data_IF_474407115667
#
_entry.id   IF_474407115667
#
_cell.length_a   1.000
_cell.length_b   1.000
_cell.length_c   1.000
_cell.angle_alpha   90.00
_cell.angle_beta   90.00
_cell.angle_gamma   90.00
#
_symmetry.space_group_name_H-M   'P 1'
#
loop_
_entity.id
_entity.type
_entity.pdbx_description
1 polymer ?
#
# COMPACT_ATOMS: atom_id res chain seq x y z
N UNK A 1 -15.56 16.79 5.77
CA UNK A 1 -15.83 15.45 6.73
C UNK A 1 -15.59 15.92 8.49
N UNK A 2 -16.47 16.28 9.35
CA UNK A 2 -16.47 16.68 10.58
C UNK A 2 -14.95 16.11 11.55
N UNK A 3 -14.28 16.61 12.14
CA UNK A 3 -13.64 16.19 13.14
C UNK A 3 -13.44 14.87 14.06
N UNK A 4 -14.60 14.93 14.64
CA UNK A 4 -14.85 14.25 15.10
C UNK A 4 -15.22 12.50 14.67
N UNK A 5 -15.56 12.45 13.56
CA UNK A 5 -16.16 11.64 12.36
C UNK A 5 -14.48 10.52 12.34
N UNK A 6 -13.50 11.84 11.53
CA UNK A 6 -12.30 11.61 11.29
C UNK A 6 -11.69 10.48 12.35
N UNK A 7 -11.87 11.25 13.77
CA UNK A 7 -11.20 10.70 15.01
C UNK A 7 -11.37 8.89 15.09
N UNK A 8 -13.06 9.13 15.02
CA UNK A 8 -13.11 7.52 15.19
C UNK A 8 -12.82 6.79 14.07
N UNK A 9 -12.76 7.19 12.55
CA UNK A 9 -12.01 6.38 11.59
C UNK A 9 -10.79 5.72 12.17
N UNK A 10 -9.51 6.72 12.54
CA UNK A 10 -8.34 6.03 13.18
C UNK A 10 -8.28 5.48 14.26
N UNK A 11 -9.49 5.74 14.96
CA UNK A 11 -9.43 4.59 16.32
C UNK A 11 -9.38 3.03 15.89
N UNK A 12 -10.78 3.27 14.91
CA UNK A 12 -11.54 1.82 14.35
C UNK A 12 -10.17 1.05 13.55
N UNK A 13 -8.78 2.21 12.99
CA UNK A 13 -7.89 1.44 12.40
C UNK A 13 -7.14 1.10 13.56
N UNK A 14 -6.62 1.93 14.50
CA UNK A 14 -5.97 1.27 15.35
C UNK A 14 -6.42 -0.19 15.98
N UNK A 15 -7.67 -0.21 16.14
CA UNK A 15 -8.21 -1.27 16.55
C UNK A 15 -7.78 -2.52 15.72
N UNK A 16 -8.18 -1.87 14.51
CA UNK A 16 -8.55 -3.15 13.56
C UNK A 16 -6.84 -3.82 13.09
N UNK A 17 -5.51 -2.34 13.46
CA UNK A 17 -4.26 -2.95 13.17
C UNK A 17 -4.03 -4.34 14.45
N UNK A 18 -4.58 -4.12 15.52
CA UNK A 18 -4.45 -5.36 16.41
C UNK A 18 -5.01 -6.42 16.04
N UNK A 19 -5.55 -6.63 15.17
CA UNK A 19 -6.43 -7.82 14.67
C UNK A 19 -5.53 -8.64 13.59
N UNK A 20 -5.67 -7.64 12.50
CA UNK A 20 -4.98 -7.79 11.24
C UNK A 20 -3.53 -7.29 11.12
N UNK A 21 -2.65 -6.47 11.95
CA UNK A 21 -1.63 -6.43 11.54
C UNK A 21 -1.72 -4.66 10.69
N UNK A 22 -0.54 -4.70 9.82
CA UNK A 22 -0.41 -3.54 9.20
C UNK A 22 -1.16 -3.65 7.52
N UNK A 23 -1.79 -4.88 7.51
CA UNK A 23 -3.09 -5.24 6.40
C UNK A 23 -3.91 -4.35 5.47
N UNK A 24 -3.09 -3.11 5.16
CA UNK A 24 -4.31 -1.74 4.63
C UNK A 24 -5.37 -2.47 4.05
N UNK A 25 -5.63 -3.88 2.91
CA UNK A 25 -6.72 -4.08 2.59
C UNK A 25 -7.91 -4.48 4.03
N UNK A 26 -6.99 -5.27 5.02
CA UNK A 26 -8.08 -6.11 5.79
C UNK A 26 -8.69 -4.96 6.85
N UNK A 27 -7.38 -3.80 7.10
CA UNK A 27 -7.97 -2.80 7.87
C UNK A 27 -9.45 -2.16 7.30
N UNK A 28 -8.99 -1.43 5.85
CA UNK A 28 -9.88 -1.00 5.08
C UNK A 28 -11.50 -1.26 5.60
N UNK A 29 -11.23 -2.68 4.92
CA UNK A 29 -12.61 -3.43 4.85
C UNK A 29 -13.56 -3.56 6.11
N UNK A 30 -12.46 -3.61 7.25
CA UNK A 30 -12.59 -3.53 8.61
C UNK A 30 -13.77 -2.41 8.84
N UNK A 31 -13.19 -1.26 8.57
CA UNK A 31 -13.57 0.12 9.42
C UNK A 31 -14.80 0.65 7.68
N UNK A 32 -15.12 0.44 7.12
CA UNK A 32 -16.04 0.14 5.79
C UNK A 32 -16.70 -0.37 6.37
N UNK A 33 -17.04 -1.60 6.77
CA UNK A 33 -18.05 -2.70 7.14
C UNK A 33 -18.85 -2.02 8.74
N UNK A 34 -17.78 -1.70 9.67
CA UNK A 34 -18.55 -1.26 10.81
C UNK A 34 -18.29 0.37 11.12
N UNK A 35 -17.66 1.19 10.52
CA UNK A 35 -17.84 2.56 10.53
C UNK A 35 -18.83 3.27 9.46
N UNK A 36 -18.77 2.60 8.52
CA UNK A 36 -19.52 3.17 7.27
C UNK A 36 -20.59 1.97 6.03
N UNK A 37 -21.42 1.33 6.98
CA UNK A 37 -22.07 0.06 6.87
C UNK A 37 -23.36 0.97 5.57
N UNK A 38 -23.92 1.88 6.15
CA UNK A 38 -25.11 2.76 4.97
C UNK A 38 -23.75 3.14 3.78
N UNK A 39 -23.06 3.80 3.92
CA UNK A 39 -22.23 4.58 2.54
C UNK A 39 -21.62 2.84 1.64
N UNK A 40 -21.43 1.53 2.21
CA UNK A 40 -20.72 0.61 1.96
C UNK A 40 -22.09 0.02 1.20
N UNK A 41 -23.44 0.14 1.54
CA UNK A 41 -24.18 -0.63 0.77
C UNK A 41 -24.99 0.26 -0.62
N UNK A 42 -24.86 1.64 -0.23
CA UNK A 42 -25.19 3.11 -1.37
C UNK A 42 -24.20 3.02 -2.61
N UNK A 43 -22.79 2.32 -2.00
CA UNK A 43 -21.80 2.17 -2.88
C UNK A 43 -21.91 1.18 -3.91
N UNK A 44 -22.24 -0.13 -3.06
CA UNK A 44 -22.16 -1.58 -4.03
C UNK A 44 -23.90 -1.32 -5.12
N UNK A 45 -24.42 -0.51 -4.53
CA UNK A 45 -25.71 -0.68 -5.43
C UNK A 45 -25.78 0.83 -6.28
N UNK A 46 -24.44 1.29 -6.48
CA UNK A 46 -24.49 2.21 -7.39
C UNK A 46 -23.35 2.32 -8.24
N UNK A 47 -22.38 0.27 -7.87
CA UNK A 47 -21.55 0.10 -8.73
C UNK A 47 -19.78 0.80 -8.99
N UNK A 48 -19.94 1.63 -7.57
CA UNK A 48 -18.69 2.30 -6.99
C UNK A 48 -17.39 2.06 -6.20
N UNK A 49 -18.16 0.41 -5.43
CA UNK A 49 -17.88 -0.30 -4.44
C UNK A 49 -16.07 -0.35 -4.24
N UNK A 50 -15.74 -0.10 -5.32
CA UNK A 50 -13.46 -0.84 -5.72
C UNK A 50 -13.44 1.18 -5.63
N UNK A 51 -14.30 2.35 -5.95
CA UNK A 51 -13.50 3.29 -6.04
C UNK A 51 -13.42 3.58 -4.54
N UNK A 52 -14.71 3.04 -3.49
CA UNK A 52 -14.75 3.75 -2.32
C UNK A 52 -13.78 2.56 -1.27
N UNK A 53 -13.51 1.30 -1.87
CA UNK A 53 -12.22 1.21 -1.39
C UNK A 53 -11.05 1.41 -1.98
N UNK A 54 -10.87 1.53 -2.83
CA UNK A 54 -9.35 2.19 -3.49
C UNK A 54 -9.23 3.78 -2.57
N UNK A 55 -9.76 4.72 -2.37
CA UNK A 55 -9.70 5.42 -1.52
C UNK A 55 -9.57 5.34 -0.11
N UNK A 56 -10.27 4.68 0.59
CA UNK A 56 -9.95 4.44 1.70
C UNK A 56 -8.43 3.50 2.03
N UNK A 57 -8.47 2.86 1.36
CA UNK A 57 -7.69 2.09 1.06
C UNK A 57 -6.34 2.88 1.39
N UNK A 58 -5.90 4.04 0.25
CA UNK A 58 -4.93 5.02 -0.04
C UNK A 58 -4.79 5.70 1.54
N UNK A 59 -5.53 5.91 2.40
CA UNK A 59 -5.92 6.99 3.53
C UNK A 59 -4.87 5.90 4.77
N UNK A 60 -5.73 4.55 4.63
CA UNK A 60 -5.44 4.05 5.27
C UNK A 60 -3.92 3.42 4.91
N UNK A 61 -3.17 3.62 3.90
CA UNK A 61 -1.51 2.99 3.95
C UNK A 61 -0.79 3.82 4.04
N UNK A 62 -1.94 5.36 4.31
CA UNK A 62 -0.78 6.33 4.50
C UNK A 62 -0.70 6.73 5.96
N UNK A 63 -1.74 6.23 6.62
CA UNK A 63 -2.06 6.12 8.02
C UNK A 63 -0.76 5.53 8.71
N UNK A 64 -1.10 3.93 7.83
CA UNK A 64 -0.14 3.42 8.91
C UNK A 64 1.43 3.59 8.24
N UNK A 65 1.60 3.64 7.08
CA UNK A 65 2.88 4.22 6.69
C UNK A 65 3.52 5.76 7.49
N UNK A 66 2.60 6.04 8.03
CA UNK A 66 2.74 7.17 9.18
C UNK A 66 3.16 6.14 10.66
N UNK A 67 4.18 5.93 10.79
CA UNK A 67 4.20 5.77 12.22
C UNK A 67 3.79 6.21 13.09
N UNK A 68 3.31 6.05 14.45
CA UNK A 68 3.23 7.59 15.59
C UNK A 68 4.05 7.82 15.66
N UNK A 69 3.63 8.87 15.90
CA UNK A 69 4.70 10.08 16.06
C UNK A 69 5.17 10.07 17.12
N UNK A 70 5.77 9.06 17.73
CA UNK A 70 6.22 8.93 18.92
C UNK A 70 7.89 9.15 18.86
N UNK A 71 8.18 10.78 18.75
CA UNK A 71 8.85 11.20 19.77
C UNK A 71 10.63 11.27 19.31
N UNK A 72 10.53 10.01 18.62
CA UNK A 72 12.05 10.11 18.16
C UNK A 72 12.03 10.61 16.20
N UNK A 73 12.42 11.47 15.68
CA UNK A 73 12.81 10.94 14.68
C UNK A 73 13.57 9.75 14.35
N UNK A 74 13.47 9.15 13.71
CA UNK A 74 14.06 7.63 13.15
C UNK A 74 15.18 8.25 12.97
N UNK A 75 16.07 8.70 13.32
CA UNK A 75 17.55 8.73 13.45
C UNK A 75 17.99 7.72 13.02
N UNK A 76 18.94 7.38 11.85
CA UNK A 76 19.93 6.80 11.41
C UNK A 76 21.04 6.65 12.44
N UNK A 77 21.23 7.69 13.21
CA UNK A 77 22.13 7.48 14.38
C UNK A 77 22.32 6.42 15.64
N UNK A 78 21.05 5.52 15.27
CA UNK A 78 21.40 4.33 16.13
C UNK A 78 21.60 2.73 15.33
N UNK A 79 22.08 2.73 13.87
CA UNK A 79 22.68 2.10 13.14
C UNK A 79 24.19 2.45 13.37
N UNK A 80 24.87 1.21 12.79
CA UNK A 80 26.51 1.17 12.19
C UNK A 80 26.39 2.52 11.47
N UNK A 81 27.47 2.82 11.90
CA UNK A 81 28.24 3.79 10.47
C UNK A 81 28.04 2.97 9.18
N UNK A 82 29.03 1.92 9.38
CA UNK A 82 28.62 1.43 7.52
C UNK A 82 27.86 1.31 7.05
N UNK A 83 26.69 1.04 7.82
CA UNK A 83 25.11 1.05 7.11
C UNK A 83 24.51 2.25 6.69
N UNK A 84 24.96 3.08 6.96
CA UNK A 84 24.20 4.53 6.54
C UNK A 84 24.63 5.01 5.48
N UNK A 85 25.82 4.64 4.56
CA UNK A 85 25.45 5.01 3.52
C UNK A 85 24.45 4.24 2.55
N UNK A 86 23.97 2.75 2.89
CA UNK A 86 23.35 1.93 2.22
C UNK A 86 21.72 2.16 2.58
N UNK A 87 21.46 2.90 4.09
CA UNK A 87 20.07 2.84 4.12
C UNK A 87 20.12 4.55 4.00
N UNK A 88 20.75 5.26 3.29
CA UNK A 88 20.62 6.48 2.94
C UNK A 88 20.01 6.70 1.12
N UNK A 89 20.40 5.90 0.50
CA UNK A 89 19.63 5.44 -0.72
C UNK A 89 18.24 4.57 -0.89
N UNK A 90 17.72 4.23 0.01
CA UNK A 90 16.49 3.64 0.68
C UNK A 90 15.40 4.77 0.29
N UNK A 91 14.46 4.08 -0.66
CA UNK A 91 13.14 4.98 -0.85
C UNK A 91 12.46 5.30 0.44
N UNK A 92 12.26 4.35 1.56
CA UNK A 92 11.41 4.20 2.23
C UNK A 92 12.40 4.05 3.58
N UNK A 93 12.06 4.39 4.99
CA UNK A 93 12.26 4.58 6.53
C UNK A 93 11.54 3.20 6.86
N UNK A 94 10.90 2.70 6.05
CA UNK A 94 10.14 1.46 6.97
C UNK A 94 9.99 0.30 5.82
N UNK A 95 10.22 -1.04 5.82
CA UNK A 95 9.25 -1.88 4.76
C UNK A 95 8.50 -2.79 5.41
N UNK A 96 7.81 -3.15 4.64
CA UNK A 96 6.70 -4.14 4.75
C UNK A 96 7.43 -5.34 4.63
N UNK A 97 7.23 -6.16 5.64
CA UNK A 97 7.30 -7.80 5.78
C UNK A 97 6.33 -8.65 5.92
N UNK A 98 6.28 -9.60 4.67
CA UNK A 98 5.14 -10.76 4.92
C UNK A 98 4.53 -11.48 5.92
N UNK A 99 3.63 -11.93 6.53
CA UNK A 99 3.30 -12.80 7.29
C UNK A 99 2.45 -13.55 7.12
N UNK A 100 3.00 -14.42 5.57
CA UNK A 100 2.30 -14.98 4.95
C UNK A 100 1.76 -14.51 3.81
N UNK A 101 0.42 -14.92 3.18
CA UNK A 101 0.07 -14.74 1.93
C UNK A 101 -0.56 -13.27 1.60
N UNK A 102 -0.87 -12.83 2.85
CA UNK A 102 -1.93 -11.74 2.57
C UNK A 102 -2.20 -10.60 3.82
N UNK A 103 -0.85 -11.06 4.88
CA UNK A 103 -0.66 -10.27 5.68
C UNK A 103 0.67 -9.96 6.03
N UNK A 104 1.13 -8.48 6.58
CA UNK A 104 2.49 -8.31 7.21
C UNK A 104 2.12 -6.68 7.96
N UNK A 105 3.59 -6.65 8.49
CA UNK A 105 3.99 -5.41 8.67
C UNK A 105 4.70 -4.32 8.88
N UNK A 106 4.67 -3.29 8.88
CA UNK A 106 5.65 -2.68 8.59
C UNK A 106 6.88 -2.21 9.20
N UNK A 107 8.45 -2.71 9.27
CA UNK A 107 9.42 -2.48 9.96
C UNK A 107 10.04 -1.53 9.53
N UNK A 108 10.35 -0.27 10.99
CA UNK A 108 11.93 0.53 10.60
C UNK A 108 13.17 -0.40 10.22
N UNK A 109 14.08 0.71 9.38
CA UNK A 109 15.40 0.55 8.38
C UNK A 109 15.76 0.08 10.20
N UNK A 110 16.00 0.25 11.11
CA UNK A 110 16.24 0.19 12.19
C UNK A 110 16.30 -0.96 12.86
N UNK A 111 14.66 -1.49 12.62
CA UNK A 111 14.99 -2.70 13.29
C UNK A 111 14.81 -4.03 12.47
N UNK A 112 14.73 -3.78 11.05
CA UNK A 112 15.25 -4.65 10.19
C UNK A 112 16.78 -4.53 9.61
N UNK A 113 17.76 -4.55 10.31
CA UNK A 113 18.95 -4.19 10.47
C UNK A 113 19.20 -4.79 11.86
N UNK A 114 18.49 -5.55 12.58
CA UNK A 114 18.76 -6.50 13.87
C UNK A 114 18.22 -7.45 13.51
N UNK A 115 17.03 -7.86 12.59
CA UNK A 115 16.67 -8.98 12.58
C UNK A 115 16.64 -9.41 10.85
N UNK A 116 17.67 -10.50 10.75
CA UNK A 116 18.17 -10.48 9.32
C UNK A 116 17.10 -11.66 8.70
N UNK A 117 16.37 -12.41 9.09
CA UNK A 117 15.22 -13.20 8.87
C UNK A 117 14.22 -12.09 8.15
N UNK A 118 13.90 -10.99 9.14
CA UNK A 118 12.71 -10.21 8.58
C UNK A 118 13.11 -8.92 7.20
N UNK A 119 14.07 -8.97 7.23
CA UNK A 119 15.15 -8.53 6.47
C UNK A 119 15.34 -8.99 5.23
N UNK A 120 15.42 -10.19 5.14
CA UNK A 120 15.29 -11.27 3.48
C UNK A 120 13.75 -10.81 3.22
N UNK A 121 13.03 -11.42 4.09
CA UNK A 121 11.54 -11.16 3.68
C UNK A 121 10.73 -9.80 3.02
N UNK A 122 11.44 -9.05 3.42
CA UNK A 122 11.07 -7.33 2.82
C UNK A 122 12.07 -7.28 1.68
N UNK A 123 12.93 -7.82 1.37
CA UNK A 123 13.87 -7.86 0.40
C UNK A 123 13.22 -8.74 -0.72
N UNK A 124 12.76 -10.06 -0.19
CA UNK A 124 12.10 -11.26 -1.45
C UNK A 124 10.72 -10.23 -2.10
N UNK A 125 9.74 -9.75 -0.95
CA UNK A 125 8.50 -9.02 -1.17
C UNK A 125 8.84 -7.95 -1.95
N UNK A 126 9.70 -7.14 -1.96
CA UNK A 126 10.15 -5.78 -3.16
C UNK A 126 10.63 -6.42 -4.12
N UNK A 127 11.57 -7.87 -4.55
CA UNK A 127 11.70 -8.47 -5.78
C UNK A 127 10.27 -9.11 -6.08
N UNK A 128 9.57 -9.53 -5.70
CA UNK A 128 8.46 -10.00 -6.25
C UNK A 128 7.69 -8.45 -6.97
N UNK A 129 7.67 -7.54 -5.65
CA UNK A 129 6.84 -6.36 -6.49
C UNK A 129 7.49 -5.62 -7.65
N UNK A 130 8.55 -5.49 -7.75
CA UNK A 130 9.51 -5.23 -9.22
C UNK A 130 9.00 -5.81 -10.08
N UNK A 131 9.07 -7.43 -10.23
CA UNK A 131 8.71 -8.86 -11.01
C UNK A 131 6.89 -8.46 -11.46
N UNK A 132 6.32 -7.92 -10.87
CA UNK A 132 4.98 -7.37 -11.20
C UNK A 132 5.04 -6.11 -11.86
N UNK A 133 5.43 -5.38 -11.18
CA UNK A 133 5.43 -3.91 -11.99
C UNK A 133 5.69 -4.48 -13.51
N UNK A 134 6.81 -4.98 -13.53
CA UNK A 134 7.88 -5.13 -15.20
C UNK A 134 6.79 -6.12 -16.16
N UNK A 135 5.82 -7.04 -15.30
CA UNK A 135 5.25 -7.75 -16.49
C UNK A 135 3.51 -6.69 -15.98
N UNK A 136 3.58 -6.16 -15.57
CA UNK A 136 2.27 -4.92 -15.76
C UNK A 136 2.52 -4.00 -16.84
N UNK A 137 4.26 -3.25 -17.18
CA UNK A 137 4.55 -2.47 -18.16
C UNK A 137 4.59 -3.23 -19.63
N UNK A 138 4.80 -4.46 -19.39
CA UNK A 138 4.96 -5.27 -20.87
C UNK A 138 3.37 -5.28 -21.45
N UNK A 139 2.34 -5.56 -20.17
CA UNK A 139 0.83 -5.77 -21.04
C UNK A 139 0.72 -4.33 -21.43
N UNK A 140 0.82 -3.56 -20.71
CA UNK A 140 0.31 -1.80 -21.25
C UNK A 140 1.39 -1.34 -22.66
N UNK A 141 2.38 -2.29 -22.67
CA UNK A 141 2.87 -1.99 -23.85
C UNK A 141 2.29 -2.70 -24.76
N UNK A 142 1.72 -3.79 -24.82
CA UNK A 142 0.97 -4.73 -25.63
C UNK A 142 0.03 -4.00 -26.16
N UNK A 143 -0.99 -3.54 -24.89
CA UNK A 143 -2.28 -2.82 -25.26
C UNK A 143 -1.74 -1.63 -26.35
N UNK A 144 -0.96 -1.31 -25.60
CA UNK A 144 -0.79 0.39 -26.19
C UNK A 144 -0.58 0.14 -27.85
N UNK A 145 0.33 -1.00 -28.38
CA UNK A 145 0.67 -1.37 -29.55
C UNK A 145 -1.07 -1.61 -30.27
N UNK A 146 -1.86 -2.58 -29.60
CA UNK A 146 -2.93 -2.96 -30.19
C UNK A 146 -4.12 -1.67 -30.46
N UNK A 147 -4.28 -0.81 -29.34
CA UNK A 147 -4.89 0.59 -29.51
C UNK A 147 -4.34 1.27 -30.46
N UNK A 148 -2.97 1.25 -30.52
CA UNK A 148 -2.39 1.94 -31.87
C UNK A 148 -2.91 1.54 -32.96
N UNK A 149 -3.06 -0.07 -33.66
CA UNK A 149 -3.25 -0.50 -34.53
C UNK A 149 -5.22 -0.52 -35.26
N UNK A 150 -5.84 -0.56 -33.86
CA UNK A 150 -7.46 -0.70 -34.23
C UNK A 150 -7.49 1.11 -34.32
N UNK A 151 -7.03 2.06 -33.89
CA UNK A 151 -7.09 3.57 -34.36
C UNK A 151 -6.36 3.34 -36.07
N UNK A 152 -5.44 3.01 -36.24
CA UNK A 152 -4.61 2.75 -37.91
C UNK A 152 -5.61 2.18 -38.71
N UNK A 153 -6.31 1.41 -38.25
CA UNK A 153 -7.42 0.75 -39.20
C UNK A 153 -8.72 1.75 -39.52
N UNK A 154 -9.06 2.33 -39.25
CA UNK A 154 -10.11 3.30 -39.11
C UNK A 154 -10.45 4.44 -39.51
N UNK A 155 -9.69 4.12 -41.30
CA UNK A 155 -10.34 4.94 -42.29
C UNK A 155 -10.56 3.97 -43.43
N UNK A 156 -11.38 3.81 -43.32
CA UNK A 156 -11.62 3.10 -45.49
C UNK A 156 -11.52 4.56 -46.27
N UNK A 157 -11.06 4.42 -47.25
CA UNK A 157 -10.95 5.29 -48.45
C UNK A 157 -11.94 5.11 -48.65
N UNK A 158 -12.49 6.62 -49.20
CA UNK A 158 -13.75 7.11 -50.12
C UNK A 158 -13.57 6.59 -51.16
N UNK A 159 -14.15 5.76 -51.88
CA UNK A 159 -14.48 5.68 -53.47
C UNK A 159 -15.13 6.87 -53.78
#
# INVERSE_FOLDING_TARGET
MRKEQMTEFYVLADEAREIFGDSAPKITDEILREAFPKTMAAAEAEGCDKFLRHGAKSDISRYIRKPKASVRQLTFASLDPDLLPLVQVLNSVAYYVPNGAHEGTYYSVPELCHDEPKLTQAYQYKIMQRDHYADECRNLHVLLKKVREKSGKSRPSKS
#
